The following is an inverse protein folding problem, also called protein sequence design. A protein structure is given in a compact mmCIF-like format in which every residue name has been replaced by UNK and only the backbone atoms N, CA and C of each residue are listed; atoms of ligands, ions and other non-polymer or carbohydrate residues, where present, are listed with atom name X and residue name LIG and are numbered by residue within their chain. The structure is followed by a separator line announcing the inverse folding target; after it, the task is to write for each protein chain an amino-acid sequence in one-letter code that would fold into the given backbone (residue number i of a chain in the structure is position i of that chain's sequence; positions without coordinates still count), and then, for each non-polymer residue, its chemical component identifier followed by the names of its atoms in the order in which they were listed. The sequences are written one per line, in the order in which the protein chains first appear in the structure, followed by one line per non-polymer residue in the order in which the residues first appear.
data_IF_544739351012
#
_entry.id   IF_544739351012
#
_cell.length_a   1.000
_cell.length_b   1.000
_cell.length_c   1.000
_cell.angle_alpha   90.00
_cell.angle_beta   90.00
_cell.angle_gamma   90.00
#
_symmetry.space_group_name_H-M   'P 1'
#
loop_
_entity.id
_entity.type
_entity.pdbx_description
1 polymer ?
#
# COMPACT_ATOMS: atom_id res chain seq x y z
N UNK A 1 -16.12 -1.55 21.12
CA UNK A 1 -15.05 -2.58 20.15
C UNK A 1 -14.14 -2.03 19.48
N UNK A 2 -12.97 -2.32 19.45
CA UNK A 2 -11.64 -1.91 18.65
C UNK A 2 -11.31 -2.34 17.08
N UNK A 3 -11.48 -1.74 16.10
CA UNK A 3 -11.00 -2.08 14.49
C UNK A 3 -9.91 -1.64 14.46
N UNK A 4 -9.10 -2.57 13.74
CA UNK A 4 -7.63 -1.75 12.38
C UNK A 4 -7.99 -1.93 11.12
N UNK A 5 -7.57 -0.44 10.43
CA UNK A 5 -7.81 -1.05 9.16
C UNK A 5 -6.60 -1.22 8.95
N UNK A 6 -6.49 -3.22 8.26
CA UNK A 6 -5.15 -3.80 7.84
C UNK A 6 -4.69 -3.34 6.49
N UNK A 7 -3.42 -3.07 6.01
CA UNK A 7 -2.71 -3.15 4.40
C UNK A 7 -1.75 -4.37 4.73
N UNK A 8 -1.95 -5.63 3.97
CA UNK A 8 -1.04 -6.94 3.81
C UNK A 8 -0.45 -6.52 2.56
N UNK A 9 0.90 -6.11 2.42
CA UNK A 9 1.54 -5.79 1.61
C UNK A 9 3.10 -6.25 1.65
N UNK A 10 3.52 -6.15 0.31
CA UNK A 10 5.01 -6.45 -0.46
C UNK A 10 5.43 -5.38 -0.44
N UNK A 11 7.04 -5.11 0.55
CA UNK A 11 7.81 -3.78 0.58
C UNK A 11 9.24 -4.48 -0.15
N UNK A 12 10.11 -3.80 -0.34
CA UNK A 12 11.23 -3.90 -0.92
C UNK A 12 12.28 -2.49 -0.96
N UNK A 13 13.48 -2.79 -0.71
CA UNK A 13 14.36 -1.38 -0.71
C UNK A 13 14.66 -1.18 -2.30
N UNK A 14 14.23 -2.14 -3.44
CA UNK A 14 14.24 -2.09 -4.43
C UNK A 14 13.16 -1.23 -4.71
N UNK A 15 12.02 -1.45 -4.49
CA UNK A 15 10.68 -0.46 -4.22
C UNK A 15 11.04 1.59 -4.39
N UNK A 16 11.79 1.39 -3.30
CA UNK A 16 12.42 2.62 -2.98
C UNK A 16 12.95 3.16 -3.74
N UNK A 17 14.17 2.63 -3.91
CA UNK A 17 14.56 3.33 -5.64
C UNK A 17 14.07 3.22 -6.69
N UNK A 18 12.97 2.77 -7.56
CA UNK A 18 12.45 2.66 -8.39
C UNK A 18 11.34 3.92 -8.45
N UNK A 19 10.70 4.08 -7.21
CA UNK A 19 9.28 4.83 -6.72
C UNK A 19 9.72 6.48 -6.49
N UNK A 20 10.81 6.57 -5.29
CA UNK A 20 11.53 7.48 -4.76
C UNK A 20 11.41 8.58 -5.79
N UNK A 21 12.48 8.36 -6.89
CA UNK A 21 12.97 9.46 -7.79
C UNK A 21 11.72 9.98 -8.85
N UNK A 22 10.07 8.99 -8.58
CA UNK A 22 8.95 9.36 -9.14
C UNK A 22 7.97 9.90 -8.28
N UNK A 23 8.39 9.70 -6.75
CA UNK A 23 7.17 10.30 -5.73
C UNK A 23 7.10 11.58 -5.49
N UNK A 24 6.12 12.24 -5.90
CA UNK A 24 5.90 13.24 -5.06
C UNK A 24 5.21 13.34 -3.67
N UNK A 25 5.21 12.49 -3.01
CA UNK A 25 3.90 12.57 -2.04
C UNK A 25 4.48 11.09 -1.04
N UNK A 26 5.42 10.16 -1.17
CA UNK A 26 5.08 9.51 0.30
C UNK A 26 4.70 9.68 1.35
N UNK A 27 3.31 9.45 2.16
CA UNK A 27 3.53 8.97 3.30
C UNK A 27 4.36 8.86 4.28
N UNK A 28 4.32 9.90 5.55
CA UNK A 28 5.67 9.59 6.52
C UNK A 28 5.48 8.43 7.62
N UNK A 29 6.63 7.69 7.41
CA UNK A 29 6.27 6.38 8.67
C UNK A 29 6.30 6.82 10.00
N UNK A 30 5.91 5.88 11.01
CA UNK A 30 5.85 6.32 12.56
C UNK A 30 7.07 6.30 13.08
N UNK A 31 7.59 7.16 13.65
CA UNK A 31 8.29 7.60 14.45
C UNK A 31 7.84 8.56 15.53
N UNK A 32 8.18 8.18 16.68
CA UNK A 32 7.90 8.87 17.61
C UNK A 32 8.02 10.36 18.39
N UNK A 33 8.68 11.11 16.67
CA UNK A 33 8.58 12.69 16.74
C UNK A 33 7.60 13.26 15.78
N UNK A 34 6.97 11.96 14.73
CA UNK A 34 6.24 12.80 13.25
C UNK A 34 5.24 13.47 14.26
N UNK A 35 5.21 14.62 14.47
CA UNK A 35 4.21 15.84 13.84
C UNK A 35 3.44 15.69 12.45
N UNK A 36 2.67 15.15 12.15
CA UNK A 36 2.29 15.11 10.99
C UNK A 36 1.36 16.98 10.40
N UNK A 37 2.44 17.26 9.73
CA UNK A 37 2.20 18.54 9.13
C UNK A 37 1.16 18.26 7.30
N UNK A 38 -0.25 18.29 7.70
CA UNK A 38 -1.18 18.61 6.62
C UNK A 38 -0.53 18.98 5.42
N UNK A 39 0.43 20.66 4.94
CA UNK A 39 0.66 21.21 4.37
C UNK A 39 2.00 20.21 3.74
N UNK A 40 2.33 19.09 4.50
CA UNK A 40 4.06 18.72 3.88
C UNK A 40 3.86 17.01 3.33
N UNK A 41 2.48 16.34 3.85
CA UNK A 41 2.23 14.78 3.97
C UNK A 41 1.05 15.39 2.28
N UNK A 42 1.66 14.40 1.36
CA UNK A 42 0.70 14.64 0.23
C UNK A 42 0.44 15.99 -0.46
N UNK A 43 1.54 16.57 0.06
CA UNK A 43 1.86 18.15 -1.34
C UNK A 43 3.20 17.41 -2.22
N UNK A 44 3.06 17.81 -3.32
CA UNK A 44 3.26 17.81 -4.55
C UNK A 44 4.67 18.88 -4.45
N UNK A 45 5.97 18.33 -4.13
CA UNK A 45 7.06 19.41 -4.08
C UNK A 45 8.16 18.86 -4.91
N UNK A 46 8.96 19.28 -6.18
CA UNK A 46 9.59 18.70 -6.45
C UNK A 46 10.54 17.89 -6.12
N UNK A 47 11.31 16.83 -6.99
CA UNK A 47 12.42 16.25 -6.32
C UNK A 47 13.68 16.63 -5.70
N UNK A 48 13.95 17.91 -6.44
CA UNK A 48 15.04 18.71 -5.94
C UNK A 48 14.96 19.25 -4.79
N UNK A 49 13.47 19.52 -4.03
CA UNK A 49 13.10 19.86 -3.05
C UNK A 49 12.98 19.33 -1.45
N UNK A 50 12.78 17.87 -2.09
CA UNK A 50 12.39 16.76 -1.12
C UNK A 50 14.09 16.38 -0.83
N UNK A 51 14.55 16.33 0.84
CA UNK A 51 15.39 15.78 1.18
C UNK A 51 14.86 14.59 1.46
N UNK A 52 15.17 13.49 0.49
CA UNK A 52 14.87 11.72 1.38
C UNK A 52 15.48 11.86 2.88
N UNK A 53 14.38 11.68 3.86
CA UNK A 53 14.54 11.30 5.22
C UNK A 53 14.33 10.04 5.24
N UNK A 54 15.49 9.23 6.36
CA UNK A 54 14.66 8.07 6.90
C UNK A 54 13.71 8.37 7.16
N UNK A 55 12.93 7.41 7.35
CA UNK A 55 11.21 8.18 8.07
C UNK A 55 9.85 8.31 7.22
N UNK A 56 10.32 8.08 5.88
CA UNK A 56 8.73 8.50 4.97
C UNK A 56 8.33 6.79 4.45
N UNK A 57 7.37 6.54 4.88
CA UNK A 57 6.70 5.71 4.42
C UNK A 57 6.81 4.82 3.45
N UNK A 58 6.60 3.01 3.37
CA UNK A 58 7.44 2.43 2.58
C UNK A 58 6.23 2.09 1.42
N UNK A 59 7.22 2.30 0.08
CA UNK A 59 6.67 2.22 -1.43
C UNK A 59 6.08 0.20 -0.95
N UNK A 60 5.71 0.23 -1.27
CA UNK A 60 4.51 -0.95 -0.76
C UNK A 60 3.35 -1.23 -2.26
N UNK A 61 3.60 -2.69 -2.47
CA UNK A 61 2.39 -3.58 -3.54
C UNK A 61 1.57 -4.50 -2.27
N UNK A 62 0.42 -3.65 -2.34
CA UNK A 62 -1.28 -4.05 -1.55
C UNK A 62 -1.14 -5.79 -2.11
N UNK A 63 -1.59 -6.24 -0.95
CA UNK A 63 -1.80 -7.83 -1.42
C UNK A 63 -3.01 -7.68 -0.72
N UNK A 64 -3.47 -7.61 0.32
CA UNK A 64 -4.83 -7.50 1.11
C UNK A 64 -4.59 -6.20 1.20
N UNK A 65 -6.11 -5.93 1.53
CA UNK A 65 -6.80 -5.09 2.65
C UNK A 65 -8.19 -4.83 3.05
N UNK A 66 -8.16 -4.69 4.43
CA UNK A 66 -9.38 -5.59 5.30
C UNK A 66 -9.76 -4.76 6.47
N UNK A 67 -10.87 -4.32 6.95
CA UNK A 67 -10.81 -4.19 8.27
C UNK A 67 -11.15 -5.61 9.34
N UNK A 68 -10.11 -5.59 10.13
CA UNK A 68 -10.27 -6.34 11.65
C UNK A 68 -10.16 -6.02 12.81
N UNK A 69 -10.69 -6.57 14.02
CA UNK A 69 -10.73 -6.47 14.88
C UNK A 69 -9.29 -6.79 15.91
N UNK A 70 -9.10 -5.45 16.34
CA UNK A 70 -7.64 -5.17 17.41
C UNK A 70 -7.88 -7.19 17.87
N UNK A 71 -8.64 -7.72 18.69
CA UNK A 71 -8.67 -9.03 19.18
C UNK A 71 -8.01 -10.07 18.62
N UNK A 72 -7.98 -9.92 17.08
CA UNK A 72 -7.88 -11.05 16.48
C UNK A 72 -6.85 -10.75 15.55
N UNK A 73 -5.92 -9.68 15.65
CA UNK A 73 -4.51 -9.38 14.87
C UNK A 73 -3.64 -10.52 15.37
N UNK A 74 -3.35 -10.66 16.13
CA UNK A 74 -2.04 -11.79 16.47
C UNK A 74 -2.43 -12.97 15.58
N UNK A 75 -3.47 -13.53 15.35
CA UNK A 75 -4.38 -14.63 14.76
C UNK A 75 -3.98 -14.43 13.15
N UNK A 76 -4.29 -13.17 13.28
CA UNK A 76 -4.30 -12.68 11.61
C UNK A 76 -2.66 -12.52 10.92
N UNK A 77 -1.71 -12.26 11.67
CA UNK A 77 -0.51 -11.97 11.61
C UNK A 77 -0.12 -13.70 10.86
N UNK A 78 -0.11 -14.62 12.23
CA UNK A 78 0.46 -15.89 11.98
C UNK A 78 -0.51 -16.73 10.85
N UNK A 79 -1.27 -16.11 10.54
CA UNK A 79 -2.25 -16.53 9.28
C UNK A 79 -1.50 -16.21 7.97
N UNK A 80 -0.94 -14.87 8.17
CA UNK A 80 -0.13 -14.36 7.22
C UNK A 80 0.98 -14.82 7.24
N UNK A 81 1.64 -15.12 8.35
CA UNK A 81 3.16 -16.07 7.96
C UNK A 81 2.79 -17.24 7.53
N UNK A 82 2.25 -18.14 7.96
CA UNK A 82 1.58 -19.52 7.48
C UNK A 82 1.24 -19.42 6.06
N UNK A 83 0.71 -18.48 5.59
CA UNK A 83 0.61 -18.47 3.88
C UNK A 83 1.76 -18.08 3.27
N UNK A 84 2.55 -17.02 3.82
CA UNK A 84 3.80 -16.22 3.15
C UNK A 84 4.69 -17.68 3.18
N UNK A 85 5.04 -18.78 4.17
CA UNK A 85 5.51 -19.42 4.55
C UNK A 85 5.23 -21.12 3.04
N UNK A 86 4.31 -21.09 2.92
CA UNK A 86 3.66 -21.97 1.83
C UNK A 86 4.03 -21.83 0.56
N UNK A 87 4.14 -20.18 0.33
CA UNK A 87 3.86 -19.77 -1.11
C UNK A 87 5.13 -19.30 -1.33
N UNK A 88 6.29 -19.21 -0.48
CA UNK A 88 7.27 -18.41 -0.91
C UNK A 88 7.80 -19.01 -1.97
N UNK A 89 8.17 -18.13 -2.98
CA UNK A 89 8.88 -18.50 -4.41
C UNK A 89 10.30 -19.37 -4.03
N UNK A 90 10.26 -20.16 -4.50
CA UNK A 90 11.15 -21.71 -4.13
C UNK A 90 12.34 -21.04 -4.98
N UNK A 91 12.18 -20.65 -5.97
CA UNK A 91 13.48 -20.77 -7.03
C UNK A 91 14.06 -19.63 -7.51
N UNK A 92 15.85 -19.57 -7.00
CA UNK A 92 16.62 -18.71 -7.39
C UNK A 92 16.26 -18.28 -8.74
N UNK A 93 15.49 -17.22 -9.24
CA UNK A 93 15.45 -16.52 -10.25
C UNK A 93 13.99 -15.74 -10.84
N UNK A 94 13.05 -16.21 -9.97
CA UNK A 94 12.01 -15.64 -9.85
C UNK A 94 11.86 -14.42 -9.75
N UNK A 95 11.52 -13.34 -10.05
CA UNK A 95 11.74 -11.85 -9.72
C UNK A 95 10.24 -10.82 -10.11
N UNK A 96 9.80 -9.86 -9.25
CA UNK A 96 8.69 -9.10 -9.62
C UNK A 96 8.93 -8.24 -10.78
N UNK A 97 8.27 -8.00 -12.06
CA UNK A 97 8.52 -6.92 -12.70
C UNK A 97 7.51 -5.34 -12.33
N UNK A 98 8.27 -4.77 -12.34
CA UNK A 98 7.90 -3.29 -12.46
C UNK A 98 7.89 -2.07 -13.80
N UNK A 99 6.42 -2.89 -14.55
CA UNK A 99 6.56 -2.76 -16.11
C UNK A 99 6.94 -0.98 -16.40
N UNK A 100 5.93 0.11 -15.84
CA UNK A 100 5.65 1.30 -16.34
C UNK A 100 4.67 1.86 -15.32
N UNK A 101 5.07 3.50 -15.52
CA UNK A 101 4.42 4.19 -14.53
C UNK A 101 2.96 4.41 -15.32
N UNK A 102 1.40 4.52 -14.62
CA UNK A 102 0.14 5.11 -14.99
C UNK A 102 -0.05 5.88 -14.22
N UNK A 103 -1.34 6.96 -15.38
CA UNK A 103 -1.58 7.86 -14.87
C UNK A 103 -2.45 7.81 -13.34
N UNK A 104 -3.25 6.54 -13.53
CA UNK A 104 -3.60 6.25 -12.36
C UNK A 104 -5.02 7.07 -12.07
N UNK A 105 -5.93 6.58 -11.39
CA UNK A 105 -7.46 7.39 -11.32
C UNK A 105 -7.83 8.62 -10.86
N UNK A 106 -8.66 9.39 -11.30
CA UNK A 106 -8.60 10.68 -10.29
C UNK A 106 -9.32 10.45 -9.24
N UNK A 107 -8.14 11.03 -8.38
CA UNK A 107 -8.43 10.92 -6.42
C UNK A 107 -9.66 12.37 -5.86
N UNK A 108 -9.09 13.26 -6.78
CA UNK A 108 -9.96 14.54 -5.88
C UNK A 108 -9.64 15.70 -6.59
N UNK A 109 -10.03 16.58 -6.47
CA UNK A 109 -9.83 18.03 -7.07
C UNK A 109 -9.47 19.41 -6.31
N UNK A 110 -8.42 19.99 -7.12
CA UNK A 110 -8.08 21.67 -6.16
C UNK A 110 -9.54 22.53 -6.12
N UNK A 111 -8.78 23.69 -5.20
CA UNK A 111 -10.28 24.36 -5.00
C UNK A 111 -10.93 25.22 -6.89
N UNK A 112 -9.24 25.29 -7.36
CA UNK A 112 -9.85 25.53 -8.73
C UNK A 112 -9.99 24.29 -9.95
N UNK A 113 -10.64 23.77 -9.11
CA UNK A 113 -11.07 22.21 -10.20
C UNK A 113 -10.27 21.53 -10.95
N UNK A 114 -8.45 21.80 -10.84
CA UNK A 114 -7.95 21.16 -11.17
C UNK A 114 -8.01 19.27 -10.86
N UNK A 115 -8.15 18.62 -11.43
CA UNK A 115 -8.21 17.12 -11.28
C UNK A 115 -6.51 16.69 -10.02
N UNK A 116 -6.55 15.91 -9.31
CA UNK A 116 -5.42 15.06 -8.62
C UNK A 116 -5.60 13.61 -9.14
N UNK A 117 -4.64 13.22 -9.55
CA UNK A 117 -4.13 11.75 -10.10
C UNK A 117 -3.57 11.20 -8.74
N UNK A 118 -4.05 9.36 -8.83
CA UNK A 118 -2.92 8.86 -7.98
C UNK A 118 -2.12 8.38 -9.31
N UNK A 119 -1.33 8.26 -9.95
CA UNK A 119 -0.47 7.78 -10.22
C UNK A 119 0.43 7.14 -9.87
N UNK A 120 0.97 5.17 -10.53
CA UNK A 120 1.22 4.16 -10.00
C UNK A 120 2.15 3.57 -11.04
N UNK A 121 3.02 2.62 -10.41
CA UNK A 121 3.77 2.12 -10.73
C UNK A 121 3.63 0.38 -11.22
N UNK A 122 3.08 -0.14 -12.49
CA UNK A 122 2.25 -0.82 -12.49
C UNK A 122 3.27 -1.83 -11.97
N UNK A 123 2.72 -3.35 -11.44
CA UNK A 123 3.49 -4.62 -11.14
C UNK A 123 2.84 -5.01 -12.35
N UNK A 124 4.13 -6.69 -12.54
CA UNK A 124 3.21 -7.58 -13.55
C UNK A 124 2.34 -8.87 -12.64
N UNK A 125 1.32 -8.83 -12.83
CA UNK A 125 0.73 -10.03 -12.40
C UNK A 125 1.03 -11.17 -12.90
N UNK A 126 2.17 -11.73 -11.97
CA UNK A 126 2.76 -13.13 -12.11
C UNK A 126 2.00 -13.82 -11.81
N UNK A 127 2.41 -14.95 -11.67
CA UNK A 127 1.31 -16.41 -11.17
C UNK A 127 1.99 -16.30 -9.78
N UNK A 128 2.95 -16.40 -9.48
CA UNK A 128 3.66 -16.33 -8.07
C UNK A 128 2.78 -15.87 -7.07
N UNK A 129 2.96 -13.91 -7.83
CA UNK A 129 1.69 -12.74 -6.99
C UNK A 129 0.57 -13.12 -7.37
N UNK A 130 -0.31 -14.02 -7.90
CA UNK A 130 -1.11 -13.90 -8.22
C UNK A 130 -1.71 -15.03 -7.24
N UNK A 131 -0.99 -15.91 -6.98
CA UNK A 131 -1.48 -17.09 -6.38
C UNK A 131 -1.06 -16.49 -4.43
N UNK A 132 0.37 -16.11 -3.91
CA UNK A 132 -0.03 -15.28 -3.32
C UNK A 132 -0.80 -14.54 -2.62
N UNK A 133 -1.18 -13.24 -3.74
CA UNK A 133 -2.56 -12.82 -3.26
C UNK A 133 -3.84 -13.85 -2.74
N UNK A 134 -4.00 -14.50 -3.93
CA UNK A 134 -5.50 -15.35 -3.60
C UNK A 134 -5.19 -15.97 -2.52
N UNK A 135 -3.94 -16.99 -1.98
CA UNK A 135 -3.81 -17.68 -0.58
C UNK A 135 -4.02 -16.78 0.43
N UNK A 136 -3.32 -15.31 0.36
CA UNK A 136 -3.83 -14.35 1.58
C UNK A 136 -5.29 -13.93 1.62
N UNK A 137 -5.76 -13.54 0.52
CA UNK A 137 -7.25 -12.93 0.54
C UNK A 137 -7.97 -14.20 1.27
N UNK A 138 -8.22 -15.73 0.61
CA UNK A 138 -8.61 -16.83 0.97
C UNK A 138 -8.42 -16.96 2.47
N UNK A 139 -7.06 -17.04 3.35
CA UNK A 139 -7.15 -17.16 4.61
C UNK A 139 -7.84 -15.93 5.16
N UNK A 140 -7.23 -14.97 5.08
CA UNK A 140 -7.42 -13.83 6.03
C UNK A 140 -9.11 -13.25 6.06
N UNK A 141 -9.82 -13.87 4.58
CA UNK A 141 -11.21 -13.14 4.65
C UNK A 141 -12.40 -13.69 6.22
N UNK A 142 -11.68 -14.35 6.78
CA UNK A 142 -12.71 -14.68 8.15
C UNK A 142 -12.35 -13.47 9.19
N UNK A 143 -11.47 -13.01 8.67
CA UNK A 143 -11.10 -11.85 9.77
C UNK A 143 -11.85 -10.04 9.50
N UNK A 144 -11.90 -10.31 8.09
CA UNK A 144 -13.08 -9.49 7.83
C UNK A 144 -14.17 -8.85 8.26
N UNK A 145 -14.01 -7.37 8.73
CA UNK A 145 -15.62 -7.21 9.56
C UNK A 145 -15.97 -6.15 8.55
N UNK A 146 -17.87 -6.00 8.29
CA UNK A 146 -18.25 -5.57 7.66
C UNK A 146 -18.49 -4.03 8.98
N UNK A 147 -18.23 -3.10 8.83
CA UNK A 147 -18.51 -1.61 9.54
C UNK A 147 -19.46 -0.99 8.61
N UNK A 148 -20.47 -1.12 9.67
CA UNK A 148 -21.72 -0.18 8.91
C UNK A 148 -21.59 1.36 9.17
N UNK A 149 -21.22 1.84 10.22
CA UNK A 149 -20.57 3.54 10.60
C UNK A 149 -19.46 3.55 10.09
N UNK A 150 -19.57 4.89 9.12
CA UNK A 150 -18.59 5.54 8.65
C UNK A 150 -17.31 6.04 9.82
N UNK A 151 -17.83 6.90 11.17
CA UNK A 151 -17.18 7.13 11.99
C UNK A 151 -16.39 5.69 12.78
N UNK A 152 -16.96 4.59 12.77
CA UNK A 152 -16.32 3.42 13.10
C UNK A 152 -15.00 3.12 12.37
N UNK A 153 -15.32 3.00 11.14
CA UNK A 153 -14.38 2.98 9.90
C UNK A 153 -13.74 4.23 9.74
N UNK A 154 -13.43 5.44 10.19
CA UNK A 154 -12.45 6.01 9.96
C UNK A 154 -11.31 5.83 11.24
N UNK A 155 -12.36 5.43 12.64
CA UNK A 155 -11.43 5.27 13.93
C UNK A 155 -10.41 4.34 13.66
N UNK A 156 -11.08 3.13 12.72
CA UNK A 156 -9.81 2.23 12.69
C UNK A 156 -8.82 2.21 11.55
N UNK A 157 -8.13 3.46 11.27
CA UNK A 157 -7.14 4.01 10.25
C UNK A 157 -6.16 4.51 11.62
N UNK A 158 -5.03 4.71 11.02
CA UNK A 158 -4.03 4.98 12.25
C UNK A 158 -4.45 6.10 12.90
N UNK A 159 -4.21 7.02 13.75
CA UNK A 159 -4.46 8.48 14.64
C UNK A 159 -3.40 9.30 14.00
N UNK A 160 -2.23 8.81 14.02
CA UNK A 160 -1.64 9.86 12.86
C UNK A 160 -1.13 10.09 11.56
N UNK A 161 -2.44 9.52 10.87
CA UNK A 161 -2.58 9.92 9.70
C UNK A 161 -3.99 9.12 9.35
N UNK A 162 -4.89 10.28 9.96
CA UNK A 162 -6.45 9.94 9.91
C UNK A 162 -6.70 10.08 8.24
N UNK A 163 -7.93 9.31 7.90
CA UNK A 163 -9.02 9.11 7.00
C UNK A 163 -9.71 10.92 7.45
N UNK A 164 -9.82 12.13 5.69
CA UNK A 164 -10.09 12.95 5.68
C UNK A 164 -11.73 12.93 4.56
N UNK A 165 -11.80 11.80 4.25
CA UNK A 165 -13.33 11.26 3.69
C UNK A 165 -13.29 9.71 3.66
N UNK A 166 -14.54 9.62 3.03
CA UNK A 166 -15.17 7.93 2.50
C UNK A 166 -14.25 7.16 1.92
N UNK A 167 -13.39 8.15 0.80
CA UNK A 167 -12.43 7.21 -0.32
C UNK A 167 -11.93 6.02 0.33
N UNK A 168 -11.12 5.93 1.07
CA UNK A 168 -10.11 5.04 2.01
C UNK A 168 -10.74 4.05 2.27
N UNK A 169 -12.25 4.60 3.35
CA UNK A 169 -12.93 3.75 3.83
C UNK A 169 -13.69 2.49 2.59
N UNK A 170 -14.22 3.50 1.92
CA UNK A 170 -14.78 2.72 1.20
C UNK A 170 -13.88 1.19 0.41
N UNK A 171 -13.05 1.66 0.23
CA UNK A 171 -11.34 1.05 -0.70
C UNK A 171 -11.30 -0.22 0.21
N UNK A 172 -11.05 0.28 1.31
CA UNK A 172 -10.47 -1.00 2.35
C UNK A 172 -12.03 -1.86 2.54
N UNK A 173 -13.03 -1.68 2.44
CA UNK A 173 -14.58 -2.18 2.99
C UNK A 173 -14.73 -3.25 1.46
N UNK A 174 -14.60 -2.30 0.30
CA UNK A 174 -14.51 -3.07 -0.75
C UNK A 174 -13.36 -4.18 -1.45
N UNK A 175 -12.36 -4.00 -1.15
CA UNK A 175 -11.22 -4.85 -1.34
C UNK A 175 -11.54 -6.16 -1.76
N UNK A 176 -12.12 -6.69 -1.10
CA UNK A 176 -12.08 -8.70 -0.73
C UNK A 176 -13.25 -7.96 -1.97
N UNK A 177 -14.10 -7.87 -2.17
CA UNK A 177 -15.25 -8.22 -2.97
C UNK A 177 -14.84 -7.71 -4.41
N UNK A 178 -15.07 -6.47 -4.54
CA UNK A 178 -14.36 -5.64 -5.81
C UNK A 178 -12.79 -5.81 -6.61
N UNK A 179 -11.91 -5.72 -5.53
CA UNK A 179 -10.71 -5.34 -5.75
C UNK A 179 -9.77 -6.78 -5.88
N UNK A 180 -10.22 -7.95 -5.94
CA UNK A 180 -8.89 -9.23 -5.44
C UNK A 180 -9.44 -9.85 -6.47
N UNK A 181 -8.61 -11.55 -6.25
CA UNK A 181 -9.04 -12.14 -7.17
C UNK A 181 -9.07 -11.75 -8.72
N UNK A 182 -9.77 -12.09 -10.30
CA UNK A 182 -10.02 -11.42 -11.25
C UNK A 182 -9.71 -10.00 -11.70
N UNK A 183 -10.24 -8.91 -10.34
CA UNK A 183 -9.89 -7.55 -10.30
C UNK A 183 -8.38 -7.26 -9.95
N UNK A 184 -7.71 -8.20 -9.44
CA UNK A 184 -6.46 -7.94 -8.60
C UNK A 184 -5.56 -6.96 -9.44
N UNK A 185 -5.14 -6.03 -9.42
CA UNK A 185 -4.13 -4.99 -10.38
C UNK A 185 -3.06 -4.64 -9.44
N UNK A 186 -2.25 -5.33 -9.22
CA UNK A 186 -0.64 -4.89 -8.55
C UNK A 186 -0.02 -3.56 -9.38
N UNK A 187 0.08 -2.98 -8.03
CA UNK A 187 0.68 -1.80 -8.57
C UNK A 187 1.35 -0.90 -7.02
N UNK A 188 2.42 -0.24 -7.42
CA UNK A 188 2.96 0.59 -6.42
C UNK A 188 2.74 2.68 -6.53
N UNK A 189 1.49 2.66 -5.75
CA UNK A 189 1.35 4.52 -5.82
C UNK A 189 2.38 5.55 -5.68
N UNK A 190 2.43 6.21 -6.45
CA UNK A 190 3.58 7.53 -6.37
C UNK A 190 2.93 8.10 -5.38
N UNK A 191 1.86 8.20 -4.82
CA UNK A 191 1.24 9.60 -4.29
C UNK A 191 0.49 10.42 -5.17
N UNK A 192 -0.36 11.74 -4.65
CA UNK A 192 -0.80 12.27 -5.50
C UNK A 192 -0.27 13.65 -5.84
N UNK A 193 -0.97 13.64 -7.37
CA UNK A 193 -0.64 14.48 -8.20
C UNK A 193 -1.48 14.95 -9.16
N UNK A 194 -1.44 16.71 -9.64
CA UNK A 194 -2.14 17.40 -10.37
C UNK A 194 -1.53 16.83 -11.76
N UNK A 195 -0.51 16.70 -12.13
CA UNK A 195 0.27 16.43 -13.08
C UNK A 195 0.06 15.04 -13.69
N UNK A 196 -0.45 14.39 -14.83
CA UNK A 196 -0.35 13.10 -15.47
C UNK A 196 1.23 12.46 -16.01
N UNK A 197 1.53 11.78 -14.89
CA UNK A 197 2.80 11.09 -14.76
C UNK A 197 3.30 10.38 -15.87
N UNK A 198 2.18 9.65 -16.57
CA UNK A 198 2.07 8.66 -17.87
C UNK A 198 3.42 9.61 -19.01
N UNK A 199 3.17 10.79 -18.93
CA UNK A 199 3.93 11.49 -20.10
C UNK A 199 5.42 12.13 -19.82
N UNK A 200 6.00 11.57 -18.49
CA UNK A 200 6.66 12.06 -17.86
C UNK A 200 8.00 10.86 -17.51
N UNK A 201 7.86 9.84 -17.42
CA UNK A 201 8.40 8.51 -17.25
C UNK A 201 8.86 7.56 -18.12
N UNK A 202 10.12 7.45 -18.33
CA UNK A 202 11.11 7.04 -18.71
C UNK A 202 11.48 6.05 -17.84
N UNK A 203 10.12 5.39 -16.75
CA UNK A 203 10.91 4.14 -16.38
C UNK A 203 11.12 2.99 -17.32
N UNK A 204 12.72 1.95 -16.95
CA UNK A 204 13.06 1.11 -17.59
C UNK A 204 12.28 0.18 -16.63
N UNK A 205 11.74 -0.67 -17.51
CA UNK A 205 11.79 -2.17 -16.94
C UNK A 205 12.38 -2.64 -16.03
N UNK A 206 11.93 -2.67 -14.48
CA UNK A 206 12.45 -2.92 -13.09
C UNK A 206 12.26 -4.15 -12.70
N UNK A 207 13.50 -5.07 -12.51
CA UNK A 207 13.11 -6.58 -11.58
C UNK A 207 13.45 -6.57 -10.59
N UNK A 208 12.58 -6.83 -9.49
CA UNK A 208 13.04 -7.39 -8.32
C UNK A 208 12.68 -8.72 -7.74
N UNK A 209 14.23 -9.05 -7.57
CA UNK A 209 14.43 -10.14 -7.14
C UNK A 209 13.20 -10.76 -5.66
N UNK A 210 12.12 -11.75 -5.58
CA UNK A 210 11.46 -12.22 -4.69
C UNK A 210 12.02 -11.93 -3.52
N UNK A 211 13.05 -12.99 -3.29
CA UNK A 211 13.87 -13.04 -2.09
C UNK A 211 14.78 -11.24 -1.68
N UNK A 212 14.38 -10.26 -2.33
CA UNK A 212 14.63 -8.64 -1.94
C UNK A 212 13.31 -8.37 -1.09
N UNK A 213 11.83 -8.99 -1.46
CA UNK A 213 10.49 -8.45 -1.36
C UNK A 213 9.96 -9.35 0.27
N UNK A 214 9.59 -8.42 0.82
CA UNK A 214 9.06 -9.16 2.57
C UNK A 214 7.53 -9.20 2.62
N UNK A 215 6.56 -9.68 3.09
CA UNK A 215 5.29 -9.11 3.23
C UNK A 215 4.98 -8.63 4.48
N UNK A 216 4.56 -7.42 4.85
CA UNK A 216 4.37 -7.26 5.93
C UNK A 216 2.81 -6.96 6.31
N UNK A 217 2.36 -7.11 7.43
CA UNK A 217 1.48 -6.49 8.12
C UNK A 217 1.16 -5.05 8.79
N UNK A 218 0.21 -4.47 7.69
CA UNK A 218 0.77 -2.78 8.41
C UNK A 218 -0.94 -2.19 8.59
N UNK A 219 -0.50 -1.32 9.81
CA UNK A 219 -1.89 -0.37 10.23
C UNK A 219 -1.80 0.41 8.78
N UNK A 220 -2.85 0.94 8.25
CA UNK A 220 -2.88 1.54 7.59
C UNK A 220 -3.29 3.37 7.75
N UNK A 221 -2.81 4.37 7.39
CA UNK A 221 -2.97 5.43 7.39
C UNK A 221 -3.87 6.30 6.69
N UNK A 222 -4.27 7.16 6.07
CA UNK A 222 -5.25 7.86 5.14
C UNK A 222 -4.43 7.04 3.48
N UNK A 223 -5.85 7.01 2.27
CA UNK A 223 -5.14 6.45 1.10
C UNK A 223 -4.41 5.27 1.21
N UNK A 224 -4.91 4.61 2.21
CA UNK A 224 -4.81 3.03 2.48
C UNK A 224 -3.20 2.49 2.58
N UNK A 225 -2.19 4.12 2.97
CA UNK A 225 -1.02 4.08 2.79
C UNK A 225 -0.29 2.38 4.05
N UNK A 226 0.94 2.14 3.44
CA UNK A 226 1.50 1.37 4.39
C UNK A 226 2.18 2.21 5.66
N UNK A 227 2.02 2.41 6.48
CA UNK A 227 1.80 4.02 7.61
C UNK A 227 2.88 3.16 8.80
N UNK A 228 2.46 2.12 9.86
CA UNK A 228 3.39 1.22 10.70
C UNK A 228 2.87 -0.11 10.29
N UNK A 229 3.93 -0.76 10.39
CA UNK A 229 4.69 -1.66 10.40
C UNK A 229 4.25 -2.52 11.38
N UNK A 230 3.45 -3.59 11.66
CA UNK A 230 2.87 -3.99 12.90
C UNK A 230 3.56 -5.79 12.79
N UNK A 231 3.64 -6.39 11.69
CA UNK A 231 4.67 -7.27 11.81
C UNK A 231 5.27 -7.44 10.24
N UNK A 232 6.57 -8.39 10.14
CA UNK A 232 7.08 -8.85 8.83
C UNK A 232 7.41 -9.77 8.91
N UNK A 233 7.38 -10.75 7.30
CA UNK A 233 7.82 -12.04 7.39
C UNK A 233 9.46 -11.44 7.24
N UNK A 234 10.35 -12.58 8.18
CA UNK A 234 11.64 -12.66 8.20
C UNK A 234 12.60 -13.22 6.92
N UNK A 235 13.28 -12.84 6.29
CA UNK A 235 14.19 -13.57 5.19
C UNK A 235 15.19 -14.01 6.44
N UNK A 236 15.02 -15.63 6.69
CA UNK A 236 16.42 -16.26 7.12
C UNK A 236 17.76 -16.58 6.09
#
# INVERSE_FOLDING_TARGET
MSFLAINICLVSTAFDSAVLPLSGSLCPAADDSSTWDSDVAYQLIHLSEKKPKKGYGHAHCTLVQLCARTTELNELKEEVRRVCAEHRPEQDGEKLSMERVCGGPIFGKLPDDTEIYLPYVRVERSEPLYNLHSALVNAVRRFAVAVKSTDVAKSSFHKHFPTDGTTSIDWMLKYIDEHSYSNYNPHITLGASPMCLEKLAFLQRTEVPWRRCRVVVSHMGNYCSCFEILDQSNHK
#
